data_IF_933011876248
#
_entry.id   IF_933011876248
#
_cell.length_a   1.000
_cell.length_b   1.000
_cell.length_c   1.000
_cell.angle_alpha   90.00
_cell.angle_beta   90.00
_cell.angle_gamma   90.00
#
_symmetry.space_group_name_H-M   'P 1'
#
loop_
_entity.id
_entity.type
_entity.pdbx_description
1 polymer ?
#
# COMPACT_ATOMS: atom_id res chain seq x y z
N UNK A 1 7.44 22.13 12.52
CA UNK A 1 6.47 22.49 12.94
C UNK A 1 6.25 22.87 14.49
N UNK A 2 6.53 24.13 15.15
CA UNK A 2 7.25 24.07 16.54
C UNK A 2 5.87 24.12 18.06
N UNK A 3 5.46 23.06 18.07
CA UNK A 3 4.72 22.80 19.19
C UNK A 3 5.12 22.83 20.70
N UNK A 4 5.22 23.32 21.59
CA UNK A 4 5.84 23.27 22.97
C UNK A 4 5.01 22.12 23.54
N UNK A 5 4.87 21.11 23.53
CA UNK A 5 4.46 20.26 24.44
C UNK A 5 4.87 20.26 25.88
N UNK A 6 5.47 21.33 26.23
CA UNK A 6 6.53 20.82 27.45
C UNK A 6 5.57 21.25 29.07
N UNK A 7 4.09 22.42 28.45
CA UNK A 7 3.56 23.17 29.19
C UNK A 7 1.55 22.24 29.72
N UNK A 8 2.04 21.10 28.49
CA UNK A 8 0.86 20.59 28.79
C UNK A 8 0.77 19.10 28.53
N UNK A 9 0.31 18.11 29.05
CA UNK A 9 0.27 17.00 28.90
C UNK A 9 -0.77 16.20 28.18
N UNK A 10 -0.72 14.81 28.22
CA UNK A 10 -1.95 14.07 27.72
C UNK A 10 -1.99 12.67 28.03
N UNK A 11 -3.27 12.20 28.92
CA UNK A 11 -3.53 11.06 29.13
C UNK A 11 -4.08 10.12 28.23
N UNK A 12 -3.78 9.60 27.52
CA UNK A 12 -4.97 8.58 26.61
C UNK A 12 -5.08 7.02 27.04
N UNK A 13 -6.62 7.09 27.17
CA UNK A 13 -7.34 5.56 27.28
C UNK A 13 -7.36 5.47 25.88
N UNK A 14 -6.87 3.95 25.43
CA UNK A 14 -7.42 3.79 23.52
C UNK A 14 -7.75 2.09 24.08
N UNK A 15 -8.76 1.88 23.20
CA UNK A 15 -9.84 0.92 22.92
C UNK A 15 -9.57 0.77 21.20
N UNK A 16 -9.43 -0.90 21.02
CA UNK A 16 -9.30 -0.84 19.40
C UNK A 16 -9.94 -2.25 19.35
N UNK A 17 -10.75 -2.21 18.17
CA UNK A 17 -11.45 -3.52 17.15
C UNK A 17 -10.69 -3.89 16.30
N UNK A 18 -9.41 -3.30 15.82
CA UNK A 18 -8.44 -3.91 14.83
C UNK A 18 -7.74 -4.42 15.43
N UNK A 19 -7.56 -5.72 15.22
CA UNK A 19 -7.12 -7.35 15.78
C UNK A 19 -5.23 -6.73 15.18
N UNK A 20 -4.99 -7.44 16.29
CA UNK A 20 -3.20 -7.18 16.20
C UNK A 20 -3.03 -8.59 15.11
N UNK A 21 -1.57 -8.16 14.30
CA UNK A 21 -1.20 -9.19 13.57
C UNK A 21 -2.38 -9.73 12.18
N UNK A 22 -3.50 -9.27 12.22
CA UNK A 22 -4.46 -9.67 11.17
C UNK A 22 -3.89 -9.00 9.47
N UNK A 23 -3.14 -8.45 9.61
CA UNK A 23 -2.56 -7.59 8.35
C UNK A 23 -3.52 -6.69 7.80
N UNK A 24 -4.15 -5.81 8.96
CA UNK A 24 -5.16 -4.82 8.95
C UNK A 24 -4.30 -3.69 8.94
N UNK A 25 -2.94 -3.22 9.32
CA UNK A 25 -2.28 -2.29 9.79
C UNK A 25 -2.37 -1.89 11.48
N UNK A 26 -2.90 -2.76 12.03
CA UNK A 26 -3.10 -1.76 13.06
C UNK A 26 -1.66 -0.96 13.91
N UNK A 27 -0.71 -0.61 13.04
CA UNK A 27 0.30 0.19 13.69
C UNK A 27 0.13 1.42 12.64
N UNK A 28 -0.26 1.61 11.24
CA UNK A 28 -0.72 2.57 10.61
C UNK A 28 -2.16 3.24 11.21
N UNK A 29 -3.02 2.17 11.98
CA UNK A 29 -4.40 2.87 12.33
C UNK A 29 -3.84 3.73 14.00
N UNK A 30 -2.65 2.86 15.01
CA UNK A 30 -2.58 3.63 16.14
C UNK A 30 -1.74 5.18 16.01
N UNK A 31 -1.09 5.24 15.02
CA UNK A 31 -0.03 5.88 14.59
C UNK A 31 -0.74 7.40 13.92
N UNK A 32 -1.86 6.56 13.27
CA UNK A 32 -2.99 8.28 12.82
C UNK A 32 -3.71 8.78 13.58
N UNK A 33 -4.27 7.61 14.49
CA UNK A 33 -5.10 8.26 15.57
C UNK A 33 -4.56 9.05 16.74
N UNK A 34 -3.19 8.72 17.24
CA UNK A 34 -2.20 9.62 17.49
C UNK A 34 -1.98 11.01 17.57
N UNK A 35 -1.78 10.74 15.83
CA UNK A 35 -1.52 11.84 14.79
C UNK A 35 -2.50 13.39 15.01
N UNK A 36 -3.69 12.14 14.66
CA UNK A 36 -4.99 13.20 14.82
C UNK A 36 -5.56 13.71 15.85
N UNK A 37 -4.89 13.32 17.23
CA UNK A 37 -5.64 13.75 18.56
C UNK A 37 -4.37 14.48 18.51
N UNK A 38 -3.37 14.76 18.60
CA UNK A 38 -2.04 16.25 18.48
C UNK A 38 -2.31 16.90 17.87
N UNK A 39 -2.61 16.93 16.65
CA UNK A 39 -3.51 17.64 15.39
C UNK A 39 -4.36 18.68 16.03
N UNK A 40 -5.67 17.83 16.37
CA UNK A 40 -6.57 18.87 17.30
C UNK A 40 -6.33 19.50 18.38
N UNK A 41 -5.44 18.82 19.55
CA UNK A 41 -5.42 19.60 20.57
C UNK A 41 -4.27 21.02 20.20
N UNK A 42 -3.24 20.13 19.74
CA UNK A 42 -1.77 21.50 19.92
C UNK A 42 -1.35 21.77 18.61
N UNK A 43 -2.65 21.86 17.52
CA UNK A 43 -2.58 22.20 16.21
C UNK A 43 -3.64 23.15 15.54
N UNK A 44 -4.61 22.48 16.39
CA UNK A 44 -6.24 23.52 15.69
C UNK A 44 -6.52 23.01 14.22
N UNK A 45 -6.42 21.77 14.16
CA UNK A 45 -6.58 20.76 12.91
C UNK A 45 -5.77 21.12 11.50
N UNK A 46 -4.34 21.48 11.98
CA UNK A 46 -4.03 22.63 10.35
C UNK A 46 -3.29 21.30 9.60
N UNK A 47 -3.20 20.16 10.21
CA UNK A 47 -2.59 18.88 9.52
C UNK A 47 -3.60 18.26 8.55
N UNK A 48 -3.59 18.10 7.22
CA UNK A 48 -4.44 17.13 6.25
C UNK A 48 -4.34 16.22 6.80
N UNK A 49 -4.75 15.18 6.46
CA UNK A 49 -4.77 13.69 6.30
C UNK A 49 -3.42 13.26 5.77
N UNK A 50 -3.44 13.84 4.49
CA UNK A 50 -2.09 13.37 3.86
C UNK A 50 -0.91 13.23 4.08
N UNK A 51 -0.67 14.78 5.17
CA UNK A 51 0.02 15.18 5.50
C UNK A 51 0.33 14.20 7.20
N UNK A 52 -0.39 13.90 7.97
CA UNK A 52 -0.67 12.68 9.04
C UNK A 52 -0.33 11.68 8.47
N UNK A 53 -0.90 10.97 7.40
CA UNK A 53 -0.34 9.82 6.73
C UNK A 53 1.37 9.80 7.10
N UNK A 54 2.07 11.09 5.77
CA UNK A 54 3.15 11.24 6.17
C UNK A 54 4.39 11.26 7.70
N UNK A 55 3.20 11.60 8.59
CA UNK A 55 4.39 11.54 9.71
C UNK A 55 4.21 10.81 10.12
N UNK A 56 2.77 9.71 10.40
CA UNK A 56 2.71 8.40 10.74
C UNK A 56 4.26 7.08 10.17
N UNK A 57 4.23 7.36 8.24
CA UNK A 57 5.08 6.97 8.32
C UNK A 57 6.41 7.22 8.83
N UNK A 58 7.00 8.40 8.97
CA UNK A 58 8.18 9.05 9.35
C UNK A 58 8.36 8.68 10.55
N UNK A 59 7.46 8.61 11.39
CA UNK A 59 7.50 7.69 12.46
C UNK A 59 8.02 6.53 12.90
N UNK A 60 7.03 5.49 11.89
CA UNK A 60 7.47 4.14 11.83
C UNK A 60 9.11 3.89 10.87
N UNK A 61 8.80 4.70 10.16
CA UNK A 61 10.43 4.14 9.25
C UNK A 61 11.72 5.01 9.99
N UNK A 62 11.54 6.03 10.31
CA UNK A 62 12.85 6.65 11.06
C UNK A 62 12.74 6.63 12.61
N UNK A 63 11.93 6.58 13.32
CA UNK A 63 12.15 6.55 14.94
C UNK A 63 11.84 5.58 14.93
N UNK A 64 11.24 4.54 14.97
CA UNK A 64 11.12 3.09 14.87
C UNK A 64 11.90 2.43 14.30
N UNK A 65 12.58 2.75 13.02
CA UNK A 65 13.33 2.18 12.41
C UNK A 65 12.91 0.54 11.86
N UNK A 66 11.77 1.13 11.67
CA UNK A 66 10.51 -0.32 10.72
C UNK A 66 10.31 0.11 9.56
N UNK A 67 10.77 -0.21 8.10
CA UNK A 67 10.78 0.23 6.91
C UNK A 67 8.89 0.21 6.53
N UNK A 68 8.41 0.98 6.31
CA UNK A 68 6.93 0.37 6.11
C UNK A 68 6.59 1.39 4.46
N UNK A 69 5.90 0.84 4.00
CA UNK A 69 4.82 1.78 2.60
C UNK A 69 3.83 3.26 3.36
N UNK A 70 3.72 3.67 2.52
CA UNK A 70 2.84 4.89 2.73
C UNK A 70 1.10 4.80 2.83
N UNK A 71 1.13 3.52 1.96
CA UNK A 71 -0.62 3.12 1.37
C UNK A 71 -1.53 3.12 3.27
N UNK A 72 -1.02 2.86 4.11
CA UNK A 72 -1.83 2.19 5.06
C UNK A 72 -2.10 3.41 6.08
N UNK A 73 -1.26 3.98 6.58
CA UNK A 73 -1.56 5.58 6.57
C UNK A 73 -2.09 6.21 6.21
N UNK A 74 -2.36 6.35 4.69
CA UNK A 74 -2.65 7.18 4.08
C UNK A 74 -4.49 6.33 3.95
N UNK A 75 -4.70 5.05 3.60
CA UNK A 75 -5.90 4.64 4.01
C UNK A 75 -6.85 4.88 5.08
N UNK A 76 -6.09 4.88 6.46
CA UNK A 76 -6.29 5.12 8.20
C UNK A 76 -6.59 6.35 7.82
N UNK A 77 -5.89 6.96 7.39
CA UNK A 77 -6.24 8.91 7.38
C UNK A 77 -7.26 9.41 6.52
N UNK A 78 -7.60 9.07 5.68
CA UNK A 78 -8.61 9.39 4.31
C UNK A 78 -10.06 8.62 5.06
N UNK A 79 -9.77 7.76 4.74
CA UNK A 79 -10.74 6.74 5.64
C UNK A 79 -11.45 6.46 4.28
N UNK A 80 -12.72 5.65 4.46
CA UNK A 80 -13.42 4.81 3.16
C UNK A 80 -12.57 4.35 2.39
N UNK A 81 -13.63 4.16 0.88
CA UNK A 81 -12.30 3.28 -0.23
C UNK A 81 -11.78 4.62 -0.66
N UNK A 82 -10.60 4.74 -1.22
CA UNK A 82 -9.53 5.74 -1.67
C UNK A 82 -8.79 4.91 -2.50
N UNK A 83 -8.31 5.92 -3.34
CA UNK A 83 -7.80 5.40 -4.87
C UNK A 83 -6.13 6.76 -4.72
N UNK A 84 -5.17 6.02 -4.82
CA UNK A 84 -3.85 6.64 -4.02
C UNK A 84 -3.43 6.48 -5.13
N UNK A 85 -2.87 7.28 -5.83
CA UNK A 85 -1.24 7.32 -7.13
C UNK A 85 -0.17 7.99 -6.53
N UNK A 86 0.76 7.31 -5.74
CA UNK A 86 2.11 7.35 -5.69
C UNK A 86 3.32 7.68 -6.71
N UNK A 87 3.06 8.44 -7.99
CA UNK A 87 3.75 8.60 -8.66
C UNK A 87 4.77 9.77 -8.08
N UNK A 88 4.11 10.77 -7.13
CA UNK A 88 4.72 11.92 -6.37
C UNK A 88 4.77 11.30 -5.52
N UNK A 89 5.65 10.43 -4.28
CA UNK A 89 5.83 10.35 -2.83
C UNK A 89 5.82 11.35 -1.82
N UNK A 90 6.21 12.50 -2.14
CA UNK A 90 5.97 13.61 -1.59
C UNK A 90 4.64 14.44 -1.82
N UNK A 91 4.07 14.40 -2.62
CA UNK A 91 2.80 14.66 -2.51
C UNK A 91 1.60 13.70 -3.59
N UNK A 92 1.35 12.31 -2.65
CA UNK A 92 0.28 11.76 -3.75
C UNK A 92 -0.80 11.90 -4.07
N UNK A 93 -1.48 11.63 -5.42
CA UNK A 93 -2.69 12.00 -5.45
C UNK A 93 -3.63 10.48 -4.92
N UNK A 94 -4.45 11.40 -4.07
CA UNK A 94 -5.36 11.00 -3.18
C UNK A 94 -6.61 11.16 -3.62
N UNK A 95 -7.98 10.13 -3.84
CA UNK A 95 -9.12 10.71 -3.98
C UNK A 95 -10.15 9.30 -3.23
N UNK A 96 -10.96 10.16 -2.47
CA UNK A 96 -11.75 9.43 -1.91
C UNK A 96 -13.12 8.86 -2.83
N UNK A 97 -13.23 7.48 -3.01
CA UNK A 97 -14.28 7.16 -3.73
C UNK A 97 -15.65 6.81 -2.58
N UNK A 98 -16.57 7.41 -2.97
CA UNK A 98 -18.01 7.19 -2.74
C UNK A 98 -18.59 5.70 -2.68
N UNK A 99 -18.22 4.94 -1.81
CA UNK A 99 -18.77 3.24 -1.91
C UNK A 99 -19.25 2.84 -1.03
N UNK A 100 -20.58 2.41 -0.72
CA UNK A 100 -21.05 2.07 -0.19
C UNK A 100 -21.11 0.35 -0.71
N UNK A 101 -20.46 -0.74 0.27
CA UNK A 101 -20.59 -2.09 -0.54
C UNK A 101 -21.92 -2.98 0.16
N UNK A 102 -22.42 -2.42 1.08
CA UNK A 102 -23.89 -2.49 1.77
C UNK A 102 -24.84 -2.19 0.29
N UNK A 103 -25.26 -0.92 -0.10
CA UNK A 103 -25.65 -0.92 -1.20
C UNK A 103 -25.85 -2.00 -2.12
N UNK A 104 -24.88 -2.69 -2.73
CA UNK A 104 -24.48 -3.63 -3.42
C UNK A 104 -24.89 -5.06 -2.67
N UNK A 105 -25.46 -4.80 -1.46
CA UNK A 105 -25.46 -6.28 -0.63
C UNK A 105 -24.25 -7.17 -0.64
N UNK A 106 -23.04 -6.50 -0.51
CA UNK A 106 -21.96 -7.21 0.12
C UNK A 106 -21.23 -6.63 1.08
N UNK A 107 -20.57 -7.31 2.00
CA UNK A 107 -19.87 -7.36 3.07
C UNK A 107 -18.68 -7.60 3.39
N UNK A 108 -17.23 -6.59 4.23
CA UNK A 108 -16.33 -6.96 3.74
C UNK A 108 -16.04 -7.91 5.11
N UNK A 109 -15.32 -9.31 5.06
CA UNK A 109 -14.81 -9.73 5.83
C UNK A 109 -13.66 -10.50 5.96
N UNK A 110 -13.17 -10.14 7.46
CA UNK A 110 -11.98 -10.40 7.77
C UNK A 110 -11.97 -12.04 8.35
N UNK A 111 -10.96 -12.64 7.51
CA UNK A 111 -10.97 -13.96 8.34
C UNK A 111 -9.42 -14.39 8.99
N UNK A 112 -9.25 -14.32 10.38
CA UNK A 112 -7.83 -15.25 11.17
C UNK A 112 -7.67 -16.14 10.32
N UNK A 113 -6.57 -16.37 9.53
CA UNK A 113 -5.76 -17.48 9.43
C UNK A 113 -5.14 -18.37 10.63
N UNK A 114 -4.83 -17.60 11.83
CA UNK A 114 -3.97 -18.30 12.77
C UNK A 114 -2.61 -17.97 12.20
N UNK A 115 -2.11 -17.20 11.10
CA UNK A 115 -0.46 -17.41 10.87
C UNK A 115 -0.17 -15.65 10.75
N UNK A 116 0.72 -15.55 11.84
CA UNK A 116 1.68 -14.29 11.33
C UNK A 116 2.07 -14.59 10.20
N UNK A 117 2.69 -13.03 9.97
CA UNK A 117 3.76 -13.14 8.52
C UNK A 117 5.68 -12.57 9.17
N UNK A 118 5.64 -12.39 10.17
CA UNK A 118 6.45 -11.73 10.95
C UNK A 118 7.89 -12.22 9.89
N UNK A 119 8.03 -14.01 9.75
CA UNK A 119 8.97 -14.62 9.53
C UNK A 119 9.01 -14.59 7.74
N UNK A 120 8.48 -13.23 7.09
CA UNK A 120 8.08 -13.41 5.59
C UNK A 120 8.94 -12.42 5.09
N UNK A 121 9.56 -11.61 6.13
CA UNK A 121 10.40 -9.98 5.64
C UNK A 121 10.88 -10.09 4.91
N UNK A 122 11.57 -11.36 4.34
CA UNK A 122 12.57 -11.93 3.32
C UNK A 122 11.95 -12.07 1.60
N UNK A 123 10.75 -12.66 1.86
CA UNK A 123 9.89 -12.48 0.58
C UNK A 123 9.06 -10.85 0.31
N UNK A 124 9.14 -10.32 1.38
CA UNK A 124 8.74 -8.77 1.06
C UNK A 124 9.74 -8.51 0.34
N UNK A 125 10.42 -8.48 0.71
CA UNK A 125 11.90 -7.69 0.62
C UNK A 125 12.57 -8.23 -0.58
N UNK A 126 12.64 -9.56 -1.73
CA UNK A 126 12.75 -9.77 -2.82
C UNK A 126 12.03 -9.55 -3.71
N UNK A 127 10.44 -8.80 -3.14
CA UNK A 127 9.55 -7.88 -4.40
C UNK A 127 10.24 -6.88 -4.67
N UNK A 128 10.77 -5.97 -3.57
CA UNK A 128 11.04 -4.55 -4.18
C UNK A 128 12.83 -4.90 -4.38
N UNK A 129 13.67 -5.71 -4.82
CA UNK A 129 14.84 -6.29 -4.99
C UNK A 129 14.92 -6.43 -6.46
N UNK A 130 14.09 -7.51 -6.85
CA UNK A 130 13.77 -7.67 -8.04
C UNK A 130 13.39 -6.42 -9.00
N UNK A 131 12.21 -5.93 -8.32
CA UNK A 131 11.78 -4.93 -9.51
C UNK A 131 13.11 -3.73 -9.68
N UNK A 132 13.93 -3.56 -8.65
CA UNK A 132 14.72 -2.94 -8.42
C UNK A 132 16.00 -3.14 -9.49
N UNK A 133 15.79 -4.44 -9.58
CA UNK A 133 16.93 -5.11 -10.63
C UNK A 133 16.76 -4.89 -11.92
N UNK A 134 15.45 -5.03 -12.49
CA UNK A 134 14.71 -4.81 -13.39
C UNK A 134 15.17 -3.24 -13.81
N UNK A 135 14.52 -2.29 -13.25
CA UNK A 135 14.71 -0.83 -13.36
C UNK A 135 16.43 -0.45 -13.31
N UNK A 136 17.00 -1.04 -12.98
CA UNK A 136 19.00 -0.88 -13.44
C UNK A 136 19.22 -0.97 -14.30
N UNK A 137 18.74 -2.09 -15.13
CA UNK A 137 18.66 -2.37 -16.58
C UNK A 137 18.55 -1.28 -17.46
N UNK A 138 17.92 -0.09 -17.06
CA UNK A 138 17.16 1.11 -17.70
C UNK A 138 17.96 2.59 -17.02
N UNK A 139 18.84 2.60 -16.20
CA UNK A 139 19.42 3.30 -15.35
C UNK A 139 18.61 4.32 -14.66
N UNK A 140 17.01 3.54 -13.90
CA UNK A 140 15.77 4.18 -13.17
C UNK A 140 15.93 3.48 -11.96
N UNK A 141 14.92 3.99 -11.05
CA UNK A 141 14.82 4.09 -9.43
C UNK A 141 13.82 3.30 -9.34
N UNK A 142 12.76 3.28 -10.00
CA UNK A 142 11.10 2.44 -9.84
C UNK A 142 11.03 2.15 -11.09
N UNK A 143 9.86 1.09 -11.68
CA UNK A 143 9.28 0.23 -12.53
C UNK A 143 8.37 1.68 -13.02
N UNK A 144 7.77 2.15 -12.13
CA UNK A 144 7.12 3.52 -13.16
C UNK A 144 7.97 4.33 -14.17
N UNK A 145 8.84 4.99 -13.71
CA UNK A 145 10.24 5.40 -14.88
C UNK A 145 10.49 4.69 -16.07
N UNK A 146 9.96 3.50 -16.05
CA UNK A 146 10.44 2.45 -17.70
C UNK A 146 9.03 1.90 -18.43
N UNK A 147 8.76 2.79 -19.45
CA UNK A 147 8.12 2.65 -20.32
C UNK A 147 7.78 1.16 -20.47
N UNK A 148 6.57 0.25 -20.55
CA UNK A 148 6.44 -1.24 -20.70
C UNK A 148 6.83 -1.17 -22.21
N UNK A 149 6.92 -0.62 -22.82
CA UNK A 149 7.58 -0.69 -24.43
C UNK A 149 8.82 -1.28 -24.35
N UNK A 150 9.54 -0.12 -23.88
CA UNK A 150 11.11 -0.19 -23.46
C UNK A 150 11.29 -1.50 -22.80
N UNK A 151 10.58 -2.04 -21.68
CA UNK A 151 10.85 -3.19 -20.79
C UNK A 151 10.76 -4.39 -21.99
N UNK A 152 9.70 -4.70 -23.04
CA UNK A 152 9.40 -5.47 -23.62
C UNK A 152 10.21 -5.47 -24.85
N UNK A 153 10.50 -4.73 -24.82
CA UNK A 153 11.93 -4.54 -26.44
C UNK A 153 13.74 -5.17 -26.03
N UNK A 154 13.60 -4.71 -24.14
CA UNK A 154 14.30 -5.35 -23.57
C UNK A 154 14.91 -6.55 -23.14
N UNK A 155 13.45 -6.96 -22.97
CA UNK A 155 13.23 -8.21 -22.49
C UNK A 155 14.32 -9.26 -22.75
N UNK A 156 15.45 -9.71 -23.27
CA UNK A 156 15.96 -11.06 -22.90
C UNK A 156 16.95 -10.63 -22.24
N UNK A 157 17.69 -8.62 -22.24
CA UNK A 157 18.98 -8.63 -21.85
C UNK A 157 17.87 -8.04 -20.23
N UNK A 158 16.77 -7.63 -19.57
CA UNK A 158 16.21 -7.67 -18.51
C UNK A 158 16.46 -9.12 -18.17
N UNK A 159 15.96 -10.29 -18.44
CA UNK A 159 16.00 -11.52 -18.00
C UNK A 159 17.15 -12.16 -17.56
N UNK A 160 18.51 -11.48 -18.20
CA UNK A 160 19.43 -12.24 -18.25
C UNK A 160 20.17 -11.65 -16.76
N UNK A 161 19.73 -10.69 -16.38
CA UNK A 161 20.37 -9.29 -15.53
C UNK A 161 19.25 -9.80 -14.40
N UNK A 162 18.19 -9.99 -14.59
CA UNK A 162 17.39 -10.15 -13.01
C UNK A 162 17.01 -11.03 -12.86
N UNK A 163 16.92 -12.21 -14.08
CA UNK A 163 15.93 -13.92 -13.28
C UNK A 163 14.85 -13.69 -14.13
N UNK A 164 14.12 -14.24 -14.29
CA UNK A 164 12.53 -14.59 -14.31
C UNK A 164 11.78 -14.48 -13.73
N UNK A 165 12.05 -14.37 -12.61
CA UNK A 165 10.79 -13.93 -11.38
C UNK A 165 10.60 -12.63 -11.25
N UNK A 166 12.16 -12.19 -11.23
CA UNK A 166 11.96 -10.51 -11.61
C UNK A 166 11.48 -9.37 -12.80
N UNK A 167 11.24 -10.57 -13.94
CA UNK A 167 10.46 -10.28 -15.16
C UNK A 167 8.87 -10.51 -14.94
N UNK A 168 8.44 -11.20 -14.44
CA UNK A 168 6.89 -11.79 -14.30
C UNK A 168 6.36 -10.99 -13.03
N UNK A 169 7.12 -10.55 -11.90
CA UNK A 169 7.04 -9.13 -11.05
C UNK A 169 6.99 -8.54 -11.76
N UNK A 170 7.84 -7.88 -12.80
CA UNK A 170 7.42 -6.23 -13.70
C UNK A 170 6.00 -6.53 -14.60
N UNK A 171 6.00 -7.66 -15.15
CA UNK A 171 4.66 -7.81 -15.53
C UNK A 171 3.44 -7.39 -15.02
N UNK A 172 3.16 -8.65 -13.82
CA UNK A 172 2.35 -8.14 -12.35
C UNK A 172 2.15 -6.38 -12.01
N UNK A 173 3.02 -5.86 -12.31
CA UNK A 173 3.24 -4.49 -11.96
C UNK A 173 2.51 -3.53 -12.81
N UNK A 174 3.38 -3.52 -14.03
CA UNK A 174 2.39 -2.91 -15.40
C UNK A 174 0.74 -3.23 -15.52
N UNK A 175 0.24 -4.63 -15.24
CA UNK A 175 -0.62 -4.95 -15.14
C UNK A 175 -1.66 -4.37 -14.64
N UNK A 176 -1.25 -4.64 -12.95
CA UNK A 176 -1.74 -3.99 -11.69
C UNK A 176 -1.98 -2.48 -11.83
N UNK A 177 -0.72 -1.38 -12.28
CA UNK A 177 -1.24 -0.20 -12.49
C UNK A 177 -2.54 0.24 -13.51
N UNK A 178 -3.10 -0.53 -14.48
CA UNK A 178 -3.65 -0.84 -15.01
C UNK A 178 -4.99 -1.04 -14.86
N UNK A 179 -5.01 -2.46 -13.81
CA UNK A 179 -5.86 -2.64 -13.23
C UNK A 179 -6.50 -1.52 -12.27
N UNK A 180 -5.77 -0.92 -11.31
CA UNK A 180 -6.09 0.11 -10.23
C UNK A 180 -7.29 1.06 -10.79
N UNK A 181 -6.35 1.40 -11.81
CA UNK A 181 -7.35 2.65 -12.73
C UNK A 181 -8.52 2.13 -13.21
N UNK A 182 -9.16 1.16 -13.42
CA UNK A 182 -10.14 0.51 -14.39
C UNK A 182 -10.91 -0.14 -13.44
N UNK A 183 -10.45 -0.29 -12.05
CA UNK A 183 -10.76 -0.56 -10.71
C UNK A 183 -11.36 0.72 -10.24
N UNK A 184 -11.01 1.41 -10.05
CA UNK A 184 -11.52 3.10 -9.95
C UNK A 184 -12.35 3.57 -10.74
N UNK A 185 -12.30 3.36 -11.89
CA UNK A 185 -13.34 3.63 -13.05
C UNK A 185 -14.78 2.78 -12.86
N UNK A 186 -14.78 1.48 -12.39
CA UNK A 186 -15.75 0.86 -12.49
C UNK A 186 -16.81 0.96 -11.22
N UNK A 187 -16.07 1.67 -10.18
CA UNK A 187 -16.28 1.96 -8.61
C UNK A 187 -17.13 3.46 -9.07
N UNK A 188 -16.61 4.22 -9.87
CA UNK A 188 -16.98 5.70 -10.30
C UNK A 188 -18.27 5.76 -10.87
N UNK A 189 -18.27 4.63 -12.02
CA UNK A 189 -19.73 4.20 -12.55
C UNK A 189 -20.57 3.65 -11.84
N UNK A 190 -20.49 2.93 -10.65
CA UNK A 190 -21.06 1.90 -9.95
C UNK A 190 -21.21 0.45 -10.69
N UNK A 191 -19.93 0.60 -11.27
CA UNK A 191 -20.32 -0.87 -11.79
C UNK A 191 -19.02 -1.89 -10.80
N UNK A 192 -20.13 -2.24 -10.37
CA UNK A 192 -19.66 -3.11 -8.76
C UNK A 192 -19.05 -4.62 -9.66
N UNK A 193 -19.48 -5.28 -10.67
CA UNK A 193 -19.53 -6.58 -11.58
C UNK A 193 -18.33 -6.21 -11.88
N UNK A 194 -18.20 -5.23 -12.13
CA UNK A 194 -16.39 -5.31 -13.44
C UNK A 194 -15.21 -4.84 -12.12
N UNK A 195 -16.03 -4.28 -10.92
CA UNK A 195 -14.59 -4.14 -10.00
C UNK A 195 -14.18 -5.72 -9.44
N UNK A 196 -15.65 -6.23 -9.14
CA UNK A 196 -14.98 -7.95 -8.42
C UNK A 196 -14.58 -8.55 -9.19
N UNK A 197 -14.66 -8.28 -10.60
CA UNK A 197 -13.75 -8.71 -11.99
C UNK A 197 -12.74 -8.59 -12.29
N UNK A 198 -12.32 -7.39 -11.55
CA UNK A 198 -10.58 -7.12 -11.69
C UNK A 198 -10.08 -7.44 -10.28
N UNK A 199 -10.85 -7.15 -9.32
CA UNK A 199 -10.20 -7.60 -7.87
C UNK A 199 -9.64 -9.61 -8.39
N UNK A 200 -10.33 -10.04 -8.45
CA UNK A 200 -10.33 -11.43 -9.43
C UNK A 200 -9.08 -11.68 -10.18
N UNK A 201 -8.91 -10.96 -10.83
CA UNK A 201 -7.98 -10.64 -11.87
C UNK A 201 -6.68 -10.57 -10.96
N UNK A 202 -6.70 -9.29 -10.35
CA UNK A 202 -5.70 -9.21 -9.49
C UNK A 202 -4.87 -10.32 -8.55
N UNK A 203 -5.96 -11.15 -7.90
CA UNK A 203 -5.65 -12.41 -6.75
C UNK A 203 -5.06 -13.36 -8.18
N UNK A 204 -5.16 -13.58 -9.47
CA UNK A 204 -4.60 -14.29 -10.40
C UNK A 204 -3.14 -13.85 -10.69
N UNK A 205 -3.24 -13.02 -10.74
CA UNK A 205 -1.68 -11.95 -11.24
C UNK A 205 -0.67 -11.94 -10.11
N UNK A 206 -1.40 -11.98 -8.79
CA UNK A 206 -0.69 -12.24 -7.81
C UNK A 206 0.12 -13.84 -7.53
N UNK A 207 -0.83 -14.21 -7.72
CA UNK A 207 -0.80 -16.28 -8.17
C UNK A 207 0.25 -16.77 -9.14
N UNK A 208 0.30 -15.78 -10.21
CA UNK A 208 0.55 -16.36 -11.48
C UNK A 208 2.19 -15.47 -11.38
N UNK A 209 2.09 -14.34 -11.52
CA UNK A 209 3.64 -12.79 -11.81
C UNK A 209 4.19 -12.86 -10.90
N UNK A 210 3.08 -12.39 -9.87
CA UNK A 210 4.11 -11.53 -8.87
C UNK A 210 4.57 -12.66 -7.82
N UNK A 211 3.92 -14.03 -7.18
CA UNK A 211 4.42 -15.36 -6.83
C UNK A 211 4.60 -14.95 -5.07
N UNK A 212 3.68 -14.23 -4.98
CA UNK A 212 3.66 -14.29 -3.19
C UNK A 212 2.59 -15.15 -2.66
N UNK A 213 1.50 -15.77 -3.00
CA UNK A 213 0.73 -16.65 -2.53
C UNK A 213 1.45 -17.25 -1.81
N UNK A 214 2.64 -18.12 -2.30
CA UNK A 214 3.25 -19.29 -1.10
C UNK A 214 4.79 -19.18 -1.27
N UNK A 215 5.28 -18.92 -0.18
CA UNK A 215 6.78 -18.74 0.34
C UNK A 215 7.47 -19.39 -0.87
N UNK A 216 8.74 -19.03 -1.35
CA UNK A 216 9.55 -19.33 -2.10
C UNK A 216 10.04 -20.89 -1.24
N UNK A 217 10.30 -22.04 -1.76
CA UNK A 217 10.91 -23.29 -0.95
C UNK A 217 9.65 -23.83 -0.11
N UNK A 218 8.63 -23.45 0.12
CA UNK A 218 7.64 -24.15 0.98
C UNK A 218 7.20 -25.06 0.05
N UNK A 219 7.04 -25.88 0.36
CA UNK A 219 6.61 -27.82 -0.07
C UNK A 219 5.10 -28.22 0.33
#
# INVERSE_FOLDING_TARGET
MGCDLRERGLDVYMTSTVPKGSGLSSSAAYEVLMGTMLNELFWEGRCTAVELAQIGQYAENVFFGKPCGLMDQMASSVGGVVSIDFENTAHPAVEQLDVDLHAYGYALCILDSGAGHEDLTNEYSAITNELRAVCRVFDKEVLREVPEEAFLAELPKVRAAAGDRAVNRAFHVYAENRRALAEKEALRQGDFDKFLALVRESGRSSAMYLQNVIPAGST
#
